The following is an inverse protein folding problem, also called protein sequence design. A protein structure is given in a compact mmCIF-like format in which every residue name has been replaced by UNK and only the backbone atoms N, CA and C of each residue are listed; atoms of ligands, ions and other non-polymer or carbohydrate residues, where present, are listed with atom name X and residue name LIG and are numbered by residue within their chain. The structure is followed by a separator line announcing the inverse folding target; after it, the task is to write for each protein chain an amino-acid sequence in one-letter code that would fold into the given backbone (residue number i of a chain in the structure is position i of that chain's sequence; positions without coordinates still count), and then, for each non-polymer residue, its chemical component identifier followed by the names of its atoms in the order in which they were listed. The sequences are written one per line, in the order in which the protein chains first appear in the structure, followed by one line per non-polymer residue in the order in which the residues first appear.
data_IF_558519688472
#
_entry.id   IF_558519688472
#
_cell.length_a   1.000
_cell.length_b   1.000
_cell.length_c   1.000
_cell.angle_alpha   90.00
_cell.angle_beta   90.00
_cell.angle_gamma   90.00
#
_symmetry.space_group_name_H-M   'P 1'
#
loop_
_entity.id
_entity.type
_entity.pdbx_description
1 polymer ?
#
# COMPACT_ATOMS: atom_id res chain seq x y z
N UNK A 1 -13.93 -8.27 -23.65
CA UNK A 1 -13.71 -7.09 -22.64
C UNK A 1 -13.19 -6.18 -23.61
N UNK A 2 -13.84 -4.94 -23.70
CA UNK A 2 -13.79 -3.64 -24.18
C UNK A 2 -12.15 -3.09 -23.56
N UNK A 3 -11.77 -2.29 -24.68
CA UNK A 3 -10.57 -1.83 -24.09
C UNK A 3 -10.35 -0.67 -23.01
N UNK A 4 -11.20 -0.04 -22.59
CA UNK A 4 -11.27 0.62 -21.32
C UNK A 4 -11.17 -0.83 -19.93
N UNK A 5 -12.40 -1.65 -20.02
CA UNK A 5 -11.65 -2.97 -19.06
C UNK A 5 -10.78 -3.31 -19.20
N UNK A 6 -9.56 -3.33 -19.89
CA UNK A 6 -8.29 -3.89 -19.96
C UNK A 6 -7.82 -2.81 -19.57
N UNK A 7 -7.66 -1.89 -19.63
CA UNK A 7 -6.82 -0.35 -19.01
C UNK A 7 -7.11 -0.74 -17.83
N UNK A 8 -8.35 -0.37 -16.93
CA UNK A 8 -8.67 -0.71 -15.70
C UNK A 8 -8.16 -1.57 -14.70
N UNK A 9 -8.01 -3.04 -15.60
CA UNK A 9 -7.11 -4.12 -14.80
C UNK A 9 -6.08 -3.88 -14.93
N UNK A 10 -5.52 -3.42 -15.80
CA UNK A 10 -3.63 -3.08 -15.70
C UNK A 10 -3.06 -1.92 -15.00
N UNK A 11 -4.03 -1.21 -14.88
CA UNK A 11 -4.44 0.03 -13.93
C UNK A 11 -4.11 -0.40 -12.35
N UNK A 12 -4.95 -1.09 -12.24
CA UNK A 12 -5.02 -2.32 -10.61
C UNK A 12 -4.01 -2.93 -10.47
N UNK A 13 -3.94 -3.85 -11.19
CA UNK A 13 -2.58 -4.43 -11.41
C UNK A 13 -0.84 -3.93 -11.11
N UNK A 14 -1.22 -2.87 -12.03
CA UNK A 14 0.32 -2.03 -11.41
C UNK A 14 0.48 -1.62 -10.16
N UNK A 15 -0.88 -1.20 -9.87
CA UNK A 15 -0.79 -0.41 -8.64
C UNK A 15 -0.25 -1.80 -7.28
N UNK A 16 -0.88 -2.79 -7.49
CA UNK A 16 -0.67 -4.23 -6.23
C UNK A 16 1.00 -4.44 -6.96
N UNK A 17 1.34 -4.71 -7.54
CA UNK A 17 2.58 -5.38 -8.54
C UNK A 17 3.65 -5.15 -7.68
N UNK A 18 3.86 -4.25 -6.64
CA UNK A 18 4.56 -4.18 -5.77
C UNK A 18 4.53 -4.89 -4.17
N UNK A 19 3.13 -5.19 -4.00
CA UNK A 19 2.83 -5.61 -2.98
C UNK A 19 2.89 -7.33 -2.89
N UNK A 20 1.76 -7.49 -4.34
CA UNK A 20 1.63 -8.61 -4.48
C UNK A 20 2.29 -9.49 -5.79
N UNK A 21 2.74 -9.98 -6.39
CA UNK A 21 3.76 -11.36 -5.48
C UNK A 21 4.72 -10.48 -4.61
N UNK A 22 5.42 -9.19 -4.82
CA UNK A 22 6.72 -9.20 -4.81
C UNK A 22 7.12 -9.02 -2.95
N UNK A 23 6.58 -8.17 -2.53
CA UNK A 23 6.38 -8.04 -0.84
C UNK A 23 6.44 -8.97 -0.33
N UNK A 24 4.74 -9.89 -0.75
CA UNK A 24 4.73 -10.92 -0.05
C UNK A 24 5.77 -12.00 0.16
N UNK A 25 5.80 -12.34 -0.88
CA UNK A 25 6.86 -13.73 -0.92
C UNK A 25 8.15 -13.18 -0.48
N UNK A 26 8.24 -12.20 -0.30
CA UNK A 26 9.46 -11.83 0.50
C UNK A 26 9.54 -11.74 1.61
N UNK A 27 8.35 -11.97 2.21
CA UNK A 27 7.96 -11.48 3.82
C UNK A 27 7.51 -12.99 4.19
N UNK A 28 7.25 -14.17 3.35
CA UNK A 28 6.85 -15.23 3.23
C UNK A 28 8.74 -16.19 3.71
N UNK A 29 9.49 -15.78 2.81
CA UNK A 29 10.78 -16.48 2.39
C UNK A 29 11.56 -15.70 3.48
N UNK A 30 11.96 -14.74 4.17
CA UNK A 30 12.46 -13.65 4.58
C UNK A 30 11.58 -13.52 6.43
N UNK A 31 11.23 -13.84 6.37
CA UNK A 31 9.90 -14.12 7.94
C UNK A 31 10.71 -13.51 8.77
N UNK A 32 12.04 -14.12 9.42
CA UNK A 32 13.00 -13.58 10.11
C UNK A 32 13.61 -12.29 10.19
N UNK A 33 14.18 -11.77 9.02
CA UNK A 33 14.32 -10.88 8.41
C UNK A 33 13.25 -9.63 8.62
N UNK A 34 12.39 -9.64 8.49
CA UNK A 34 10.97 -9.24 8.53
C UNK A 34 10.81 -8.94 10.09
N UNK A 35 10.77 -9.96 10.93
CA UNK A 35 10.43 -9.42 12.07
C UNK A 35 11.48 -9.02 12.66
N UNK A 36 12.94 -9.36 12.34
CA UNK A 36 14.30 -8.15 12.84
C UNK A 36 13.79 -7.08 12.50
N UNK A 37 13.47 -6.78 11.29
CA UNK A 37 13.47 -5.32 11.10
C UNK A 37 11.96 -4.16 11.84
N UNK A 38 10.87 -4.97 11.75
CA UNK A 38 9.62 -4.57 13.41
C UNK A 38 10.36 -4.49 14.05
N UNK A 39 11.29 -5.17 14.94
CA UNK A 39 11.56 -5.19 16.08
C UNK A 39 12.53 -3.52 16.27
N UNK A 40 12.80 -3.12 14.93
CA UNK A 40 13.32 -1.99 15.35
C UNK A 40 12.76 -0.80 16.04
N UNK A 41 11.03 -0.85 15.58
CA UNK A 41 9.98 0.08 16.35
C UNK A 41 9.38 -0.68 17.16
N UNK A 42 9.23 -1.88 17.34
CA UNK A 42 8.42 -3.08 18.43
C UNK A 42 8.94 -3.62 18.79
N UNK A 43 9.98 -3.35 20.47
CA UNK A 43 10.86 -4.59 20.98
C UNK A 43 10.24 -5.57 21.13
N UNK A 44 8.80 -6.00 21.62
CA UNK A 44 8.54 -7.50 21.68
C UNK A 44 9.07 -8.51 20.81
N UNK A 45 9.19 -9.00 20.31
CA UNK A 45 9.63 -10.44 19.21
C UNK A 45 8.12 -10.56 18.79
N UNK A 46 7.31 -10.95 19.89
CA UNK A 46 5.81 -11.45 19.15
C UNK A 46 5.12 -10.23 18.50
N UNK A 47 5.16 -8.99 19.35
CA UNK A 47 4.52 -8.53 18.89
C UNK A 47 5.51 -7.94 17.76
N UNK A 48 6.50 -7.70 17.13
CA UNK A 48 7.31 -7.83 16.04
C UNK A 48 6.46 -8.47 14.73
N UNK A 49 6.31 -10.12 15.41
CA UNK A 49 5.64 -11.00 14.52
C UNK A 49 4.53 -10.48 13.75
N UNK A 50 3.39 -10.17 15.12
CA UNK A 50 1.95 -10.05 15.06
C UNK A 50 2.06 -8.84 13.80
N UNK A 51 2.70 -8.00 14.14
CA UNK A 51 2.30 -6.66 13.40
C UNK A 51 3.15 -7.17 11.44
N UNK A 52 3.79 -7.99 11.86
CA UNK A 52 4.01 -8.17 10.09
C UNK A 52 3.36 -9.03 9.37
N UNK A 53 2.62 -10.38 10.59
CA UNK A 53 1.51 -10.76 9.88
C UNK A 53 0.65 -9.83 9.13
N UNK A 54 -0.24 -9.11 9.78
CA UNK A 54 -0.72 -8.32 9.27
C UNK A 54 -0.68 -7.32 8.30
N UNK A 55 0.80 -6.51 8.43
CA UNK A 55 1.32 -6.48 7.18
C UNK A 55 1.05 -7.25 6.14
N UNK A 56 1.25 -8.63 5.84
CA UNK A 56 1.45 -9.58 5.09
C UNK A 56 -0.24 -9.82 4.83
N UNK A 57 -1.20 -10.06 5.95
CA UNK A 57 -2.65 -10.11 5.43
C UNK A 57 -3.01 -9.23 5.00
N UNK A 58 -3.16 -7.37 4.99
CA UNK A 58 -3.28 -6.86 4.16
C UNK A 58 -2.52 -6.44 2.82
N UNK A 59 -1.51 -7.03 2.47
CA UNK A 59 -0.31 -7.14 1.17
C UNK A 59 -1.64 -8.28 0.61
N UNK A 60 -1.83 -9.23 1.28
CA UNK A 60 -2.59 -10.48 0.15
C UNK A 60 -4.22 -9.90 0.43
N UNK A 61 -4.67 -9.84 0.72
CA UNK A 61 -6.16 -9.59 0.82
C UNK A 61 -6.75 -8.47 0.63
N UNK A 62 -5.92 -7.30 0.63
CA UNK A 62 -6.80 -5.90 -0.14
C UNK A 62 -6.29 -5.72 -1.05
N UNK A 63 -4.82 -6.46 -1.59
CA UNK A 63 -4.88 -6.29 -3.36
C UNK A 63 -5.37 -7.25 -3.69
N UNK A 64 -5.88 -8.03 -3.45
CA UNK A 64 -6.86 -9.06 -4.27
C UNK A 64 -7.96 -8.35 -4.49
N UNK A 65 -8.78 -7.59 -3.22
CA UNK A 65 -10.05 -6.90 -3.05
C UNK A 65 -9.78 -5.53 -4.13
N UNK A 66 -8.70 -4.79 -4.27
CA UNK A 66 -8.58 -4.28 -5.69
C UNK A 66 -8.71 -4.66 -6.57
N UNK A 67 -7.94 -5.45 -6.83
CA UNK A 67 -7.89 -6.42 -8.55
C UNK A 67 -9.03 -6.80 -9.04
N UNK A 68 -9.83 -7.66 -7.81
CA UNK A 68 -10.79 -8.34 -8.29
C UNK A 68 -12.21 -7.32 -8.23
N UNK A 69 -12.35 -6.27 -7.47
CA UNK A 69 -13.33 -5.16 -7.36
C UNK A 69 -14.15 -5.28 -6.39
N UNK A 70 -13.82 -6.12 -5.60
CA UNK A 70 -14.33 -6.60 -4.41
C UNK A 70 -14.21 -5.87 -3.01
N UNK A 71 -15.08 -5.27 -2.80
CA UNK A 71 -14.63 -3.98 -1.29
C UNK A 71 -13.64 -3.32 -2.00
N UNK A 72 -13.55 -3.30 -3.21
CA UNK A 72 -12.31 -2.66 -3.48
C UNK A 72 -11.26 -1.32 -3.20
N UNK A 73 -12.18 -0.06 -2.66
CA UNK A 73 -12.17 1.02 -2.06
C UNK A 73 -11.93 1.01 -1.21
N UNK A 74 -12.34 0.59 -0.13
CA UNK A 74 -12.12 0.04 1.31
C UNK A 74 -10.59 -0.83 1.55
N UNK A 75 -10.70 -1.95 0.34
CA UNK A 75 -8.85 -2.42 0.31
C UNK A 75 -8.18 -1.40 -0.30
N UNK A 76 -8.28 0.00 -0.86
CA UNK A 76 -7.33 0.53 -1.63
C UNK A 76 -6.88 1.82 -0.59
N UNK A 77 -8.19 2.42 0.20
CA UNK A 77 -8.03 3.00 1.91
C UNK A 77 -7.12 2.49 2.62
N UNK A 78 -7.42 0.59 2.78
CA UNK A 78 -6.51 0.02 3.71
C UNK A 78 -5.05 0.29 3.43
N UNK A 79 -4.58 -0.49 2.04
CA UNK A 79 -3.50 -0.28 1.42
C UNK A 79 -2.88 1.33 1.57
N UNK A 80 -3.27 2.38 1.08
CA UNK A 80 -3.00 3.67 1.25
C UNK A 80 -2.18 4.18 2.63
N UNK A 81 -3.21 3.83 3.47
CA UNK A 81 -2.75 3.58 5.20
C UNK A 81 -1.84 2.98 5.23
N UNK A 82 -1.40 1.71 4.83
CA UNK A 82 -0.37 1.12 5.13
C UNK A 82 0.43 1.51 4.75
N UNK A 83 0.37 2.15 3.41
CA UNK A 83 1.87 2.87 3.11
C UNK A 83 2.05 4.15 3.65
N UNK A 84 1.08 5.11 4.24
CA UNK A 84 1.44 6.11 5.17
C UNK A 84 2.09 5.13 6.07
N UNK A 85 1.68 4.65 7.18
CA UNK A 85 1.85 3.97 8.00
C UNK A 85 3.38 3.29 8.32
N UNK A 86 3.47 2.78 7.24
CA UNK A 86 5.21 2.12 7.00
C UNK A 86 6.20 2.98 6.72
N UNK A 87 5.36 4.21 5.81
CA UNK A 87 6.47 5.05 5.60
C UNK A 87 7.18 6.26 6.74
N UNK A 88 6.12 6.34 7.39
CA UNK A 88 6.25 6.92 9.03
C UNK A 88 7.29 6.71 10.01
N UNK A 89 6.54 4.80 9.97
CA UNK A 89 7.42 4.12 10.87
C UNK A 89 9.47 3.72 10.53
N UNK A 90 9.17 3.44 9.82
CA UNK A 90 10.32 2.78 8.70
C UNK A 90 11.31 3.85 8.06
N UNK A 91 10.61 5.28 7.74
CA UNK A 91 11.23 6.04 6.63
C UNK A 91 11.58 6.92 7.71
N UNK A 92 12.53 7.20 8.99
CA UNK A 92 12.60 7.94 9.73
C UNK A 92 13.91 8.94 9.23
N UNK A 93 13.45 9.40 7.99
CA UNK A 93 15.06 10.96 7.19
C UNK A 93 15.06 11.26 8.44
N UNK A 94 13.79 12.09 9.00
CA UNK A 94 14.10 13.47 9.91
C UNK A 94 15.15 12.91 11.26
N UNK A 95 15.41 11.29 11.35
CA UNK A 95 16.35 11.53 12.21
C UNK A 95 17.71 10.89 12.45
N UNK A 96 18.08 11.02 10.97
CA UNK A 96 19.51 10.42 10.49
C UNK A 96 20.36 11.67 11.11
N UNK A 97 19.63 12.84 10.63
CA UNK A 97 21.01 14.08 11.58
C UNK A 97 21.58 14.29 10.16
N UNK A 98 21.97 13.62 9.04
CA UNK A 98 22.51 13.67 7.19
C UNK A 98 22.41 14.38 6.32
N UNK A 99 20.51 14.65 6.79
CA UNK A 99 19.85 15.02 5.82
C UNK A 99 20.00 16.06 4.91
N UNK A 100 20.98 16.97 5.98
CA UNK A 100 21.06 18.37 5.32
C UNK A 100 22.67 18.86 5.05
N UNK A 101 23.72 17.77 5.11
CA UNK A 101 25.11 17.47 5.28
C UNK A 101 25.89 16.63 4.35
N UNK A 102 24.96 15.94 4.26
CA UNK A 102 25.42 14.73 3.07
C UNK A 102 24.21 14.94 1.56
N UNK A 103 24.77 15.06 0.78
CA UNK A 103 23.64 14.58 -0.52
C UNK A 103 23.57 13.23 -1.01
N UNK A 104 24.26 12.84 -0.51
CA UNK A 104 24.12 11.12 -0.76
C UNK A 104 24.25 10.27 0.75
N UNK A 105 23.69 11.17 1.67
CA UNK A 105 23.44 10.38 3.16
C UNK A 105 22.49 9.72 3.44
N UNK A 106 22.14 8.92 4.39
CA UNK A 106 21.16 7.89 4.90
C UNK A 106 20.03 8.64 4.89
N UNK A 107 19.93 9.69 5.55
CA UNK A 107 18.42 10.77 5.46
C UNK A 107 17.81 11.07 4.14
N UNK A 108 18.93 11.36 2.78
CA UNK A 108 18.38 12.03 1.47
C UNK A 108 17.89 10.47 1.01
N UNK A 109 18.26 9.29 1.41
CA UNK A 109 18.07 8.11 0.61
C UNK A 109 16.00 7.42 1.14
N UNK A 110 16.21 7.77 2.38
CA UNK A 110 15.18 7.62 3.15
C UNK A 110 13.97 8.82 2.94
N UNK A 111 14.57 9.79 2.94
CA UNK A 111 13.47 10.69 2.33
C UNK A 111 12.76 10.35 0.80
N UNK A 112 13.76 10.00 0.02
CA UNK A 112 12.83 9.54 -0.55
C UNK A 112 12.00 8.26 -1.13
N UNK A 113 12.67 7.40 -0.21
CA UNK A 113 11.73 6.40 -0.17
C UNK A 113 10.32 6.61 0.99
N UNK A 114 10.38 8.19 1.44
CA UNK A 114 9.08 7.82 2.00
C UNK A 114 8.78 8.65 1.43
N UNK A 115 8.54 9.30 0.10
CA UNK A 115 8.03 10.09 -0.52
C UNK A 115 7.33 9.07 -1.65
N UNK A 116 8.12 8.21 -2.67
CA UNK A 116 7.52 6.73 -3.25
C UNK A 116 6.51 6.24 -2.67
N UNK A 117 6.41 5.85 -1.35
CA UNK A 117 5.04 5.36 -0.26
C UNK A 117 4.22 6.27 -0.28
N UNK A 118 4.41 7.77 -0.16
CA UNK A 118 3.20 8.37 0.14
C UNK A 118 2.79 8.31 -1.24
N UNK A 119 3.54 8.40 -2.36
CA UNK A 119 2.69 8.81 -3.59
C UNK A 119 2.41 7.57 -4.40
N UNK A 120 2.62 6.26 -3.76
CA UNK A 120 1.92 4.93 -4.18
C UNK A 120 0.52 4.72 -3.36
N UNK A 121 0.49 5.38 -1.91
CA UNK A 121 -1.04 5.30 -1.19
C UNK A 121 -1.53 6.80 -2.11
N UNK A 122 -1.29 7.67 -2.48
CA UNK A 122 -2.23 8.59 -3.27
C UNK A 122 -2.35 7.94 -4.48
N UNK A 123 -2.23 6.87 -4.78
CA UNK A 123 -2.22 6.50 -5.88
C UNK A 123 -3.55 5.19 -6.04
N UNK A 124 -3.55 4.38 -4.86
CA UNK A 124 -4.66 4.14 -4.07
C UNK A 124 -6.08 4.55 -3.65
N UNK A 125 -5.64 5.79 -3.24
CA UNK A 125 -6.84 7.04 -2.98
C UNK A 125 -7.70 7.02 -4.15
N UNK A 126 -6.81 6.83 -5.04
CA UNK A 126 -7.58 7.64 -6.58
C UNK A 126 -8.65 6.76 -6.64
N UNK A 127 -8.57 5.23 -6.10
CA UNK A 127 -9.70 4.19 -5.98
C UNK A 127 -10.91 4.60 -5.16
N UNK A 128 -10.42 5.26 -4.48
CA UNK A 128 -11.84 5.56 -3.52
C UNK A 128 -12.08 6.93 -4.07
N UNK A 129 -11.40 8.12 -4.33
CA UNK A 129 -11.91 9.18 -4.94
C UNK A 129 -12.65 9.89 -6.30
N UNK A 130 -11.46 8.41 -7.37
CA UNK A 130 -11.75 8.96 -8.41
C UNK A 130 -11.12 10.20 -9.00
N UNK A 131 -10.99 10.23 -10.07
CA UNK A 131 -10.13 11.50 -10.69
C UNK A 131 -10.65 12.63 -10.54
N UNK A 132 -11.70 12.78 -10.40
CA UNK A 132 -12.91 13.73 -10.12
C UNK A 132 -13.46 14.45 -8.68
N UNK A 133 -12.67 13.27 -7.82
CA UNK A 133 -13.53 13.74 -6.79
C UNK A 133 -15.10 13.37 -6.58
N UNK A 134 -15.80 12.48 -7.49
CA UNK A 134 -16.84 12.00 -7.62
C UNK A 134 -17.51 10.47 -6.67
N UNK A 135 -16.42 9.94 -7.14
CA UNK A 135 -15.97 8.24 -5.71
C UNK A 135 -16.31 8.86 -4.01
N UNK A 136 -16.02 10.03 -3.94
CA UNK A 136 -15.62 10.13 -2.29
C UNK A 136 -16.98 10.08 -1.58
N UNK A 137 -17.87 10.82 -1.88
CA UNK A 137 -19.54 10.65 -1.36
C UNK A 137 -19.87 8.95 -1.78
N UNK A 138 -20.06 8.70 -2.87
CA UNK A 138 -21.07 7.38 -2.61
C UNK A 138 -19.91 6.35 -1.47
N UNK A 139 -18.57 6.58 -1.44
CA UNK A 139 -17.33 5.90 -0.88
C UNK A 139 -17.94 5.61 0.61
N UNK A 140 -18.04 7.25 1.19
CA UNK A 140 -18.48 7.26 2.78
C UNK A 140 -20.31 6.65 2.98
N UNK A 141 -20.94 6.70 1.72
CA UNK A 141 -22.51 5.98 2.38
C UNK A 141 -22.23 4.79 2.39
N UNK A 142 -21.24 4.05 1.40
CA UNK A 142 -21.15 2.34 1.38
C UNK A 142 -19.63 2.14 1.32
N UNK A 143 -19.05 1.92 2.30
CA UNK A 143 -17.38 1.40 2.03
C UNK A 143 -17.37 0.38 1.74
N UNK A 144 -17.59 -0.23 1.64
CA UNK A 144 -17.16 -1.70 1.62
C UNK A 144 -18.37 -2.47 0.14
N UNK A 145 -18.71 -1.30 -0.43
CA UNK A 145 -19.55 -1.15 -1.84
C UNK A 145 -18.56 -2.49 -2.70
N UNK A 146 -18.71 -3.10 -3.66
CA UNK A 146 -17.83 -3.88 -4.46
C UNK A 146 -17.69 -2.68 -6.07
N UNK A 147 -16.81 -2.28 -6.44
CA UNK A 147 -17.20 -1.36 -7.93
C UNK A 147 -17.47 -2.20 -8.77
N UNK A 148 -17.41 -3.42 -9.26
CA UNK A 148 -17.47 -4.33 -9.83
C UNK A 148 -16.63 -3.59 -11.56
N UNK A 149 -15.52 -3.07 -11.38
CA UNK A 149 -14.86 -2.36 -12.56
C UNK A 149 -14.90 -3.19 -13.89
N UNK A 150 -15.40 -4.44 -14.07
CA UNK A 150 -14.92 -5.07 -15.21
C UNK A 150 -16.34 -5.84 -15.61
N UNK A 151 -17.70 -4.87 -15.05
CA UNK A 151 -18.70 -5.48 -15.68
C UNK A 151 -18.97 -4.58 -17.07
N UNK A 152 -19.51 -5.31 -17.86
CA UNK A 152 -19.87 -4.95 -19.52
C UNK A 152 -20.67 -4.02 -19.19
N UNK A 153 -21.15 -2.99 -19.09
CA UNK A 153 -22.55 -2.09 -19.70
C UNK A 153 -22.70 -2.19 -21.41
N UNK A 154 -23.95 -3.03 -21.28
CA UNK A 154 -24.71 -3.48 -22.15
C UNK A 154 -24.42 -2.17 -23.28
#
# INVERSE_FOLDING_TARGET
MNAATIAALLSRCGLVMLFLPFSALDKILGFNHGVRQAQQVFSPRPLAAAVLLVGLAIEVICTLGVVTGIADRASALVIAGYCAVTAVLYKRFWAQGDFWSDPDGKGRTLFWDFLKNLSLGAGFLLIVVGTNGSGLRPFLHAPFASSHPYRSIP
#
